data_IF_984917086665
#
_entry.id   IF_984917086665
#
_cell.length_a   1.000
_cell.length_b   1.000
_cell.length_c   1.000
_cell.angle_alpha   90.00
_cell.angle_beta   90.00
_cell.angle_gamma   90.00
#
_symmetry.space_group_name_H-M   'P 1'
#
loop_
_entity.id
_entity.type
_entity.pdbx_description
1 polymer ?
#
# COMPACT_ATOMS: atom_id res chain seq x y z
N UNK A 1 5.21 0.55 -15.19
CA UNK A 1 6.57 0.99 -14.93
C UNK A 1 6.55 -0.34 -13.57
N UNK A 2 7.72 -1.43 -13.69
CA UNK A 2 7.79 -2.30 -12.77
C UNK A 2 8.73 -2.08 -11.61
N UNK A 3 8.21 -2.08 -10.63
CA UNK A 3 9.72 -1.60 -9.33
C UNK A 3 10.72 -2.48 -9.05
N UNK A 4 11.47 -2.22 -9.57
CA UNK A 4 12.52 -3.52 -9.20
C UNK A 4 13.09 -4.30 -7.44
N UNK A 5 12.14 -3.31 -6.66
CA UNK A 5 11.71 -4.28 -5.35
C UNK A 5 10.34 -4.51 -5.09
N UNK A 6 9.77 -5.15 -4.85
CA UNK A 6 8.25 -5.60 -4.95
C UNK A 6 7.97 -5.78 -3.52
N UNK A 7 7.20 -4.99 -2.95
CA UNK A 7 6.44 -5.04 -1.41
C UNK A 7 4.52 -5.28 -1.47
N UNK A 8 4.72 -6.69 -0.50
CA UNK A 8 3.00 -6.61 -0.55
C UNK A 8 2.28 -5.43 -0.88
N UNK A 9 1.44 -5.76 -1.87
CA UNK A 9 0.30 -4.84 -2.52
C UNK A 9 -0.81 -5.18 -2.29
N UNK A 10 -1.56 -4.75 -0.97
CA UNK A 10 -3.26 -5.10 -0.76
C UNK A 10 -4.19 -4.95 -1.60
N UNK A 11 -3.51 -4.32 -2.75
CA UNK A 11 -4.59 -4.18 -4.26
C UNK A 11 -4.00 -4.97 -5.32
N UNK A 12 -2.90 -6.11 -5.28
CA UNK A 12 -2.45 -7.01 -6.11
C UNK A 12 -3.44 -7.97 -6.37
N UNK A 13 -4.75 -8.05 -6.02
CA UNK A 13 -5.79 -8.67 -6.72
C UNK A 13 -6.64 -8.46 -7.71
N UNK A 14 -6.58 -6.76 -7.73
CA UNK A 14 -7.15 -6.42 -8.53
C UNK A 14 -6.54 -6.12 -9.51
N UNK A 15 -7.45 -6.49 -11.04
CA UNK A 15 -6.57 -6.50 -12.19
C UNK A 15 -7.26 -5.09 -12.83
N UNK A 16 -6.32 -3.99 -12.08
CA UNK A 16 -6.21 -2.41 -12.64
C UNK A 16 -5.21 -2.18 -13.63
N UNK A 17 -5.89 -0.74 -14.48
CA UNK A 17 -4.46 -0.06 -14.93
C UNK A 17 -5.07 0.02 -16.95
N UNK A 18 -4.38 0.53 -17.36
CA UNK A 18 -4.58 0.86 -18.85
C UNK A 18 -4.37 -0.42 -19.80
N UNK A 19 -3.94 -1.55 -19.29
CA UNK A 19 -4.16 -2.91 -20.34
C UNK A 19 -5.19 -3.79 -20.06
N UNK A 20 -5.88 -3.52 -19.25
CA UNK A 20 -7.27 -3.81 -18.89
C UNK A 20 -8.19 -3.09 -19.27
N UNK A 21 -8.25 -1.84 -20.14
CA UNK A 21 -9.15 -1.19 -20.99
C UNK A 21 -9.53 -2.21 -22.23
N UNK A 22 -11.17 -1.78 -22.50
CA UNK A 22 -11.56 -2.29 -23.98
C UNK A 22 -10.69 -1.83 -24.63
N UNK A 23 -10.29 -1.96 -25.60
CA UNK A 23 -9.34 -1.36 -27.04
C UNK A 23 -8.36 -0.72 -26.49
N UNK A 24 -7.30 -1.38 -25.62
CA UNK A 24 -6.38 -0.71 -25.66
C UNK A 24 -5.44 -0.84 -26.45
N UNK A 25 -4.62 0.62 -26.53
CA UNK A 25 -3.98 0.59 -27.60
C UNK A 25 -2.83 -0.63 -27.29
N UNK A 26 -1.93 -1.31 -28.33
CA UNK A 26 -0.88 -2.25 -28.11
C UNK A 26 0.71 -1.59 -27.43
N UNK A 27 0.77 -2.36 -27.06
CA UNK A 27 2.07 -1.75 -26.38
C UNK A 27 2.91 -1.71 -27.73
N UNK A 28 3.94 -0.72 -28.07
CA UNK A 28 4.68 -0.83 -29.22
C UNK A 28 6.47 0.19 -28.38
N UNK A 29 7.30 -0.12 -29.06
CA UNK A 29 8.77 0.20 -28.91
C UNK A 29 9.05 1.02 -29.65
N UNK A 30 9.52 2.10 -29.75
CA UNK A 30 10.77 3.10 -30.61
C UNK A 30 11.89 2.93 -30.57
N UNK A 31 12.68 3.85 -31.31
CA UNK A 31 14.17 3.82 -30.93
C UNK A 31 14.47 4.37 -29.91
N UNK A 32 15.23 4.15 -29.05
CA UNK A 32 15.80 4.72 -27.98
C UNK A 32 16.37 6.30 -28.16
N UNK A 33 16.19 7.00 -27.49
CA UNK A 33 16.88 8.29 -27.57
C UNK A 33 18.36 8.45 -26.92
N UNK A 34 19.04 9.23 -27.39
CA UNK A 34 20.35 9.35 -27.08
C UNK A 34 20.27 10.07 -25.68
N UNK A 35 20.88 9.44 -24.50
CA UNK A 35 21.24 9.85 -23.43
C UNK A 35 22.30 8.84 -22.89
N UNK A 36 22.78 9.80 -21.34
CA UNK A 36 24.04 9.09 -20.74
C UNK A 36 23.44 8.39 -19.37
N UNK A 37 23.67 7.18 -19.35
CA UNK A 37 23.00 6.38 -17.71
C UNK A 37 24.11 7.17 -16.75
N UNK A 38 23.43 7.50 -15.39
CA UNK A 38 23.96 7.88 -14.42
C UNK A 38 24.13 6.62 -13.67
N UNK A 39 25.53 6.49 -13.11
CA UNK A 39 26.35 5.46 -12.99
C UNK A 39 26.09 5.49 -11.04
N UNK A 40 25.05 4.64 -10.86
CA UNK A 40 24.65 4.58 -9.56
C UNK A 40 25.99 3.33 -9.04
N UNK A 41 25.89 3.25 -7.46
CA UNK A 41 27.03 2.71 -6.58
C UNK A 41 26.08 1.48 -5.78
N UNK A 42 24.87 2.14 -6.21
CA UNK A 42 24.42 0.86 -5.22
C UNK A 42 23.74 -0.65 -5.69
N UNK A 43 24.26 -1.75 -5.37
CA UNK A 43 23.66 -2.84 -5.75
C UNK A 43 22.25 -3.71 -5.75
N UNK A 44 21.50 -3.45 -6.58
CA UNK A 44 20.17 -3.95 -6.15
C UNK A 44 19.76 -5.09 -5.85
N UNK A 45 20.76 -6.52 -6.28
CA UNK A 45 20.35 -7.60 -5.89
C UNK A 45 20.81 -7.74 -4.30
N UNK A 46 21.41 -7.20 -3.84
CA UNK A 46 21.79 -7.04 -2.20
C UNK A 46 20.43 -6.00 -1.42
N UNK A 47 19.88 -5.33 -2.54
CA UNK A 47 18.76 -4.27 -1.67
C UNK A 47 17.29 -5.46 -1.60
N UNK A 48 17.24 -6.55 -2.72
CA UNK A 48 16.53 -6.76 -2.49
C UNK A 48 16.20 -8.31 -1.69
N UNK A 49 17.80 -9.00 -1.43
CA UNK A 49 17.74 -9.85 -0.37
C UNK A 49 17.60 -9.17 1.31
N UNK A 50 18.00 -7.63 1.50
CA UNK A 50 17.78 -7.16 2.40
C UNK A 50 16.12 -6.64 2.74
N UNK A 51 15.91 -6.11 1.79
CA UNK A 51 14.75 -5.84 1.99
C UNK A 51 13.25 -7.07 1.96
N UNK A 52 13.58 -8.30 0.97
CA UNK A 52 13.31 -9.45 1.62
C UNK A 52 12.81 -10.14 3.45
N UNK A 53 14.04 -9.93 3.32
CA UNK A 53 14.26 -10.43 5.11
C UNK A 53 13.60 -9.59 5.63
N UNK A 54 13.85 -8.03 5.39
CA UNK A 54 13.19 -7.16 6.59
C UNK A 54 11.55 -7.59 6.75
N UNK A 55 10.86 -7.59 5.45
CA UNK A 55 9.49 -7.53 4.87
C UNK A 55 8.99 -9.08 5.91
N UNK A 56 9.64 -10.44 5.39
CA UNK A 56 9.09 -11.61 6.19
C UNK A 56 8.95 -11.67 7.37
N UNK A 57 9.86 -10.60 8.39
CA UNK A 57 9.94 -10.23 9.72
C UNK A 57 8.56 -9.03 10.12
N UNK A 58 8.23 -8.56 9.46
CA UNK A 58 7.16 -7.41 9.77
C UNK A 58 5.75 -8.26 9.71
N UNK A 59 5.43 -8.57 10.89
CA UNK A 59 3.86 -8.93 11.37
C UNK A 59 2.55 -7.96 10.59
N UNK A 60 3.29 -6.54 9.93
CA UNK A 60 1.95 -5.85 9.46
C UNK A 60 2.17 -6.48 7.89
N UNK A 61 3.23 -6.53 7.46
CA UNK A 61 3.09 -6.79 5.77
C UNK A 61 2.46 -8.69 5.45
N UNK A 62 3.34 -8.88 6.41
CA UNK A 62 2.47 -10.58 6.63
C UNK A 62 1.21 -10.44 6.88
N UNK A 63 0.31 -10.28 7.67
CA UNK A 63 -1.21 -9.81 7.58
C UNK A 63 -1.65 -9.11 5.58
N UNK A 64 -1.19 -7.87 5.28
CA UNK A 64 -1.24 -7.79 4.14
C UNK A 64 -0.91 -8.70 3.03
N UNK A 65 -0.03 -9.28 2.88
CA UNK A 65 0.06 -10.72 2.07
C UNK A 65 -0.86 -11.51 2.06
N UNK A 66 -1.35 -12.20 3.01
CA UNK A 66 -2.04 -13.13 3.39
C UNK A 66 -3.66 -12.26 3.65
N UNK A 67 -3.77 -11.30 3.32
CA UNK A 67 -5.16 -10.66 3.04
C UNK A 67 -5.16 -10.56 1.38
N UNK A 68 -4.51 -10.30 0.50
CA UNK A 68 -4.48 -9.98 -0.43
C UNK A 68 -4.50 -11.39 -1.23
N UNK A 69 -4.01 -12.52 -0.85
CA UNK A 69 -3.80 -14.15 -0.66
C UNK A 69 -5.63 -14.73 -0.84
N UNK A 70 -5.87 -14.17 0.11
CA UNK A 70 -7.46 -14.35 0.38
C UNK A 70 -8.54 -14.01 -0.75
N UNK A 71 -8.24 -12.70 -0.77
CA UNK A 71 -9.09 -11.92 -1.74
C UNK A 71 -8.77 -12.25 -3.00
N UNK A 72 -7.59 -12.41 -3.72
CA UNK A 72 -8.26 -13.22 -5.10
C UNK A 72 -7.93 -14.36 -5.25
N UNK A 73 -8.29 -15.10 -3.86
CA UNK A 73 -8.60 -16.88 -3.94
C UNK A 73 -10.67 -16.84 -4.05
N UNK A 74 -10.89 -15.34 -3.77
CA UNK A 74 -12.23 -14.91 -3.61
C UNK A 74 -12.68 -14.95 -4.57
N UNK A 75 -11.81 -14.01 -5.13
CA UNK A 75 -11.68 -12.89 -6.74
C UNK A 75 -12.29 -14.46 -7.46
N UNK A 76 -11.14 -15.51 -7.62
CA UNK A 76 -11.54 -16.86 -8.65
C UNK A 76 -13.14 -18.10 -7.97
N UNK A 77 -13.33 -17.29 -6.95
CA UNK A 77 -14.70 -18.40 -6.69
C UNK A 77 -15.52 -17.83 -7.38
N UNK A 78 -16.01 -18.06 -8.49
CA UNK A 78 -17.30 -17.50 -9.72
C UNK A 78 -18.54 -18.38 -8.73
N UNK A 79 -18.46 -19.39 -8.22
CA UNK A 79 -20.08 -19.97 -7.81
C UNK A 79 -20.28 -19.66 -6.81
N UNK A 80 -21.41 -19.16 -6.84
CA UNK A 80 -22.55 -18.80 -5.74
C UNK A 80 -23.60 -19.17 -5.58
N UNK A 81 -24.28 -19.61 -4.39
CA UNK A 81 -25.34 -20.21 -4.11
C UNK A 81 -26.24 -19.56 -3.47
N UNK A 82 -27.30 -19.65 -4.72
CA UNK A 82 -29.02 -19.50 -5.04
C UNK A 82 -29.64 -19.46 -3.25
N UNK A 83 -29.62 -20.48 -2.55
CA UNK A 83 -30.18 -20.97 -1.32
C UNK A 83 -29.88 -19.59 -0.43
N UNK A 84 -30.87 -19.09 -0.23
CA UNK A 84 -30.55 -18.01 1.21
C UNK A 84 -29.76 -18.32 2.22
N UNK A 85 -30.33 -19.02 3.07
CA UNK A 85 -29.30 -19.89 4.41
C UNK A 85 -27.68 -20.09 3.65
N UNK A 86 -27.62 -20.82 2.94
CA UNK A 86 -26.09 -21.30 2.31
C UNK A 86 -25.37 -20.29 2.08
N UNK A 87 -26.10 -18.95 1.35
CA UNK A 87 -24.94 -17.53 0.70
C UNK A 87 -25.23 -16.95 2.31
N UNK A 88 -26.18 -16.77 3.24
CA UNK A 88 -25.63 -16.06 4.53
C UNK A 88 -24.40 -16.69 5.52
N UNK A 89 -24.20 -17.93 5.18
CA UNK A 89 -23.43 -18.79 6.05
C UNK A 89 -22.26 -18.52 4.68
N UNK A 90 -22.11 -18.37 3.64
CA UNK A 90 -20.95 -17.77 3.10
C UNK A 90 -21.02 -16.77 3.42
N UNK A 91 -21.22 -15.79 3.13
CA UNK A 91 -21.08 -14.13 3.87
C UNK A 91 -20.69 -13.91 5.07
N UNK A 92 -20.96 -14.83 6.10
CA UNK A 92 -20.34 -15.04 7.30
C UNK A 92 -19.20 -15.33 7.67
N UNK A 93 -19.02 -16.08 7.09
CA UNK A 93 -17.66 -17.10 6.74
C UNK A 93 -16.46 -16.42 6.14
N UNK A 94 -16.80 -15.38 5.19
CA UNK A 94 -15.86 -14.51 4.69
C UNK A 94 -15.76 -13.03 5.13
N UNK A 95 -16.93 -12.60 6.23
CA UNK A 95 -16.56 -12.16 6.52
C UNK A 95 -15.21 -12.28 8.35
N UNK A 96 -15.93 -13.33 9.11
CA UNK A 96 -14.95 -13.78 9.68
C UNK A 96 -13.34 -14.10 9.54
N UNK A 97 -13.31 -14.33 8.07
CA UNK A 97 -11.94 -14.88 7.62
C UNK A 97 -10.97 -13.37 7.17
N UNK A 98 -12.12 -12.49 6.98
CA UNK A 98 -11.46 -11.14 6.61
C UNK A 98 -11.13 -10.54 7.57
N UNK A 99 -12.10 -11.10 8.71
CA UNK A 99 -11.89 -9.73 9.80
C UNK A 99 -10.40 -10.71 10.46
N UNK A 100 -10.15 -11.45 10.49
CA UNK A 100 -9.01 -12.01 11.22
C UNK A 100 -7.78 -12.18 10.25
N UNK A 101 -7.66 -12.07 8.98
CA UNK A 101 -6.57 -11.47 8.39
C UNK A 101 -6.26 -9.87 8.19
N UNK A 102 -7.39 -9.22 8.26
CA UNK A 102 -7.13 -7.42 8.40
C UNK A 102 -6.41 -6.74 8.87
N UNK A 103 -4.80 -6.36 8.81
CA UNK A 103 -4.29 -5.83 9.77
C UNK A 103 -5.03 -4.36 10.09
N UNK A 104 -5.15 -4.15 11.39
CA UNK A 104 -5.70 -2.59 11.95
C UNK A 104 -4.14 -1.87 11.73
N UNK A 105 -4.19 -1.15 10.56
CA UNK A 105 -2.83 -0.06 10.44
C UNK A 105 -2.70 1.23 11.57
N UNK A 106 -4.30 1.30 11.86
CA UNK A 106 -4.24 2.64 12.94
C UNK A 106 -3.99 1.91 14.50
N UNK A 107 -3.70 0.91 14.97
CA UNK A 107 -3.04 0.28 15.60
C UNK A 107 -1.62 -0.07 16.16
N UNK A 108 -0.76 0.08 14.37
CA UNK A 108 0.53 0.07 14.66
C UNK A 108 0.78 1.01 14.69
N UNK A 109 2.41 0.81 16.02
CA UNK A 109 3.29 1.61 15.98
C UNK A 109 3.62 2.69 14.88
N UNK A 110 4.13 3.53 15.57
CA UNK A 110 5.02 5.16 14.82
C UNK A 110 6.09 4.55 14.35
N UNK A 111 6.66 4.01 13.52
CA UNK A 111 8.09 3.94 13.05
C UNK A 111 8.80 5.01 12.39
N UNK A 112 8.46 5.77 12.43
CA UNK A 112 9.73 6.95 11.85
C UNK A 112 8.83 8.16 12.34
N UNK A 113 9.71 9.44 12.50
CA UNK A 113 9.01 11.05 12.92
C UNK A 113 8.60 11.42 12.07
N UNK A 114 7.42 11.97 11.64
CA UNK A 114 7.30 12.78 10.35
C UNK A 114 7.14 14.33 11.05
N UNK A 115 7.88 15.32 10.49
CA UNK A 115 8.32 16.66 10.72
C UNK A 115 7.68 17.62 9.41
N UNK A 116 6.84 17.56 9.61
CA UNK A 116 6.12 19.02 8.40
C UNK A 116 7.03 20.14 8.46
N UNK A 117 7.40 20.75 7.63
CA UNK A 117 8.86 21.78 6.97
C UNK A 117 8.25 23.05 6.90
N UNK A 118 6.66 22.79 6.30
CA UNK A 118 6.45 24.58 6.21
C UNK A 118 5.05 23.57 6.25
N UNK A 119 4.07 24.19 7.39
CA UNK A 119 2.56 24.46 7.18
C UNK A 119 2.74 25.44 6.45
N UNK A 120 1.55 24.71 5.37
CA UNK A 120 0.66 25.77 4.58
C UNK A 120 0.10 26.73 5.20
N UNK A 121 0.64 27.80 5.64
CA UNK A 121 -0.16 29.33 5.74
C UNK A 121 -1.54 29.47 4.85
N UNK A 122 -2.24 28.86 5.15
CA UNK A 122 -3.46 28.70 5.17
C UNK A 122 -3.52 29.44 6.35
N UNK A 123 -3.87 31.15 6.15
CA UNK A 123 -3.99 32.03 7.12
C UNK A 123 -4.87 31.63 8.27
N UNK A 124 -4.45 32.10 9.05
CA UNK A 124 -5.57 32.30 10.48
C UNK A 124 -6.94 32.58 9.96
N UNK A 125 -7.51 30.70 9.85
CA UNK A 125 -9.12 31.33 9.67
C UNK A 125 -9.25 31.54 11.94
N UNK A 126 -9.82 32.81 11.26
CA UNK A 126 -10.65 33.35 12.19
C UNK A 126 -10.92 31.48 13.51
N UNK A 127 -10.97 32.10 14.78
CA UNK A 127 -11.28 30.96 15.45
C UNK A 127 -12.27 30.01 15.25
N UNK A 128 -12.92 28.74 15.07
CA UNK A 128 -13.89 28.53 14.45
C UNK A 128 -15.11 28.92 14.99
N UNK A 129 -16.35 29.03 14.67
CA UNK A 129 -17.55 29.58 14.78
C UNK A 129 -17.91 28.61 15.90
N UNK A 130 -17.99 29.04 16.91
CA UNK A 130 -18.82 28.26 18.31
C UNK A 130 -19.19 27.10 18.05
N UNK A 131 -18.78 25.93 17.75
CA UNK A 131 -19.47 24.45 17.41
C UNK A 131 -18.72 24.00 16.24
N UNK A 132 -17.71 24.40 15.67
CA UNK A 132 -16.77 24.20 14.39
C UNK A 132 -15.45 23.54 14.97
N UNK A 133 -15.12 22.41 14.39
CA UNK A 133 -14.27 21.51 15.06
C UNK A 133 -12.57 22.02 14.19
N UNK A 134 -11.36 22.33 14.94
CA UNK A 134 -10.18 22.74 14.44
C UNK A 134 -9.78 21.55 13.42
N UNK A 135 -8.77 21.94 12.41
CA UNK A 135 -8.57 21.53 11.07
C UNK A 135 -7.63 20.23 11.44
N UNK A 136 -8.01 19.26 12.00
CA UNK A 136 -6.82 18.15 12.26
C UNK A 136 -6.67 17.21 11.08
N UNK A 137 -6.64 17.54 10.52
CA UNK A 137 -6.38 16.97 8.67
C UNK A 137 -5.03 16.39 8.40
N UNK A 138 -3.92 17.77 9.28
CA UNK A 138 -2.20 17.55 9.13
C UNK A 138 -1.68 16.84 10.19
N UNK A 139 -2.59 17.05 10.93
CA UNK A 139 -1.65 16.20 12.07
C UNK A 139 -1.99 14.44 12.21
N UNK A 140 -3.87 13.99 11.73
CA UNK A 140 -4.47 12.90 11.04
C UNK A 140 -3.02 12.17 9.76
N UNK A 141 -3.21 12.96 8.92
CA UNK A 141 -2.68 12.66 7.89
C UNK A 141 -0.69 12.51 9.03
N UNK A 142 0.05 12.88 9.04
CA UNK A 142 1.30 12.36 9.98
C UNK A 142 1.22 11.60 10.67
N UNK A 143 0.06 11.31 11.66
CA UNK A 143 0.10 10.18 12.43
C UNK A 143 -0.13 9.15 11.64
N UNK A 144 -0.64 9.09 10.24
CA UNK A 144 -0.86 7.81 9.88
C UNK A 144 0.11 7.17 8.78
N UNK A 145 0.74 8.74 8.40
CA UNK A 145 1.66 7.97 7.32
C UNK A 145 3.18 7.28 8.51
N UNK A 146 3.34 7.97 10.12
CA UNK A 146 4.02 7.56 10.30
C UNK A 146 4.21 5.94 11.04
N UNK A 147 3.10 5.74 10.37
CA UNK A 147 2.50 3.89 10.97
C UNK A 147 2.55 3.29 9.58
N UNK A 148 2.96 4.12 8.49
CA UNK A 148 2.74 3.32 7.17
C UNK A 148 3.81 2.24 6.94
N UNK A 149 3.93 0.56 6.73
CA UNK A 149 4.83 -0.06 6.55
C UNK A 149 5.58 -0.03 5.51
N UNK A 150 4.91 0.30 4.17
CA UNK A 150 5.40 0.83 3.05
C UNK A 150 6.82 1.81 2.92
N UNK A 151 6.19 2.69 3.68
CA UNK A 151 7.67 3.69 3.69
C UNK A 151 8.36 3.47 4.63
N UNK A 152 7.89 2.73 5.78
CA UNK A 152 9.19 2.24 6.38
C UNK A 152 9.97 1.48 6.01
N UNK A 153 9.64 0.57 4.97
CA UNK A 153 10.56 0.07 4.34
C UNK A 153 11.17 0.18 3.19
N UNK A 154 10.52 1.75 2.42
CA UNK A 154 11.41 2.46 1.65
C UNK A 154 12.74 3.17 2.46
N UNK A 155 12.70 3.76 3.07
CA UNK A 155 13.40 4.54 4.34
C UNK A 155 14.68 3.56 4.42
N UNK A 156 13.80 2.17 5.00
CA UNK A 156 15.12 1.33 5.05
C UNK A 156 15.90 0.77 3.93
N UNK A 157 15.34 0.57 2.72
CA UNK A 157 15.59 0.43 1.57
C UNK A 157 16.76 1.88 0.89
N UNK A 158 16.54 3.08 1.15
CA UNK A 158 17.21 3.91 1.09
C UNK A 158 18.11 4.19 1.67
N UNK A 159 18.56 4.05 3.00
CA UNK A 159 19.31 4.08 4.03
C UNK A 159 20.74 2.26 4.03
N UNK A 160 19.96 1.59 3.20
CA UNK A 160 20.98 0.65 2.40
C UNK A 160 21.36 1.01 1.00
N UNK A 161 21.27 1.84 0.15
CA UNK A 161 21.52 2.27 -1.10
C UNK A 161 22.46 3.12 -0.40
N UNK A 162 23.99 2.48 -0.56
CA UNK A 162 25.32 3.04 -0.76
C UNK A 162 26.69 3.29 -1.92
#
# INVERSE_FOLDING_TARGET
VVPDILLPDPAGHVEAGERQLEHAIAWSQVAPAPHTNWATTWKTPSLVQHSTARVIKNPLLAKIAATTALLKARQNDTRIPLARPAWEARRTEQRIALEAASPDLKKAPANFVVKVIEEPTTKAVSPPPPGVKPDDRLSKWSDNLARDPWVDETLNILGDMK
#
